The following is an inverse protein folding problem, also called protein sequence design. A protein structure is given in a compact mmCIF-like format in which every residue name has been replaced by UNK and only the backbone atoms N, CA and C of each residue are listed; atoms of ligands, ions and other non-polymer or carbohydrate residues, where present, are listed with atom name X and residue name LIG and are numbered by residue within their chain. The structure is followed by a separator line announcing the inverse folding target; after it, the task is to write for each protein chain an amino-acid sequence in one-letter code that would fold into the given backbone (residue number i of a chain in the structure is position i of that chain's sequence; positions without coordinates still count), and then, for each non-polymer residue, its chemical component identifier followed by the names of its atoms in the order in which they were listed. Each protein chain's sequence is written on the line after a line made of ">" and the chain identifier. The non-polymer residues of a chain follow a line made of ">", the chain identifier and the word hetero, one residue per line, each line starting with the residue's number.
data_IF_085419594523
#
_entry.id   IF_085419594523
#
_cell.length_a   1.000
_cell.length_b   1.000
_cell.length_c   1.000
_cell.angle_alpha   90.00
_cell.angle_beta   90.00
_cell.angle_gamma   90.00
#
_symmetry.space_group_name_H-M   'P 1'
#
loop_
_entity.id
_entity.type
_entity.pdbx_description
1 polymer ?
#
# COMPACT_ATOMS: atom_id res chain seq x y z
N UNK A 1 9.05 -18.86 6.11
CA UNK A 1 9.53 -18.78 4.69
C UNK A 1 7.98 -18.35 4.07
N UNK A 2 7.67 -16.89 4.39
CA UNK A 2 6.37 -16.18 4.00
C UNK A 2 6.41 -16.60 2.39
N UNK A 3 5.46 -16.97 2.09
CA UNK A 3 5.24 -17.45 0.72
C UNK A 3 4.91 -16.05 -0.26
N UNK A 4 5.59 -15.13 -0.84
CA UNK A 4 5.18 -13.36 -1.54
C UNK A 4 4.07 -14.06 -2.32
N UNK A 5 3.26 -14.69 -2.95
CA UNK A 5 2.33 -15.06 -4.06
C UNK A 5 1.47 -14.40 -3.55
N UNK A 6 1.14 -13.91 -1.88
CA UNK A 6 -0.27 -12.66 -2.22
C UNK A 6 0.28 -11.81 -0.87
N UNK A 7 0.73 -10.74 -1.52
CA UNK A 7 0.94 -9.57 -0.64
C UNK A 7 0.45 -8.78 -0.51
N UNK A 8 -0.04 -8.14 0.55
CA UNK A 8 -1.24 -6.89 0.17
C UNK A 8 -0.39 -5.48 0.46
N UNK A 9 -0.86 -5.10 -0.63
CA UNK A 9 -0.47 -3.46 -0.87
C UNK A 9 -1.26 -2.27 -0.46
N UNK A 10 0.11 -1.29 -0.10
CA UNK A 10 -0.70 0.28 0.41
C UNK A 10 -0.23 0.85 -1.05
N UNK A 11 -0.98 1.61 -1.80
CA UNK A 11 -0.90 2.33 -3.11
C UNK A 11 -0.51 3.87 -2.78
N UNK A 12 0.38 4.39 -3.14
CA UNK A 12 1.05 5.91 -3.19
C UNK A 12 1.16 6.59 -4.18
N UNK A 13 1.13 7.81 -4.50
CA UNK A 13 1.13 8.87 -5.77
C UNK A 13 2.63 8.89 -5.87
N UNK A 14 3.37 8.20 -5.04
CA UNK A 14 5.19 8.57 -5.15
C UNK A 14 5.64 6.91 -5.21
N UNK A 15 6.54 6.90 -5.64
CA UNK A 15 7.05 5.55 -5.53
C UNK A 15 8.47 5.57 -4.26
N UNK A 16 8.18 4.58 -3.36
CA UNK A 16 9.41 4.84 -1.62
C UNK A 16 10.02 3.81 -2.79
N UNK A 17 11.39 3.96 -2.50
CA UNK A 17 12.45 3.38 -2.92
C UNK A 17 13.21 2.85 -1.30
N UNK A 18 13.85 1.92 -1.36
CA UNK A 18 14.28 0.99 -0.51
C UNK A 18 14.94 1.60 0.54
N UNK A 19 14.68 1.40 1.92
CA UNK A 19 15.37 2.41 3.36
C UNK A 19 14.37 3.64 3.36
N UNK A 20 13.71 4.17 2.34
CA UNK A 20 13.10 5.66 2.14
C UNK A 20 12.30 5.30 3.29
N UNK A 21 12.10 6.95 4.04
CA UNK A 21 11.42 6.76 4.96
C UNK A 21 10.18 7.70 4.82
N UNK A 22 9.11 7.58 4.35
CA UNK A 22 8.18 8.17 4.53
C UNK A 22 6.96 8.53 5.53
N UNK A 23 6.46 9.71 5.88
CA UNK A 23 5.89 9.84 7.28
C UNK A 23 3.93 9.65 6.38
N UNK A 24 3.51 8.74 6.73
CA UNK A 24 2.23 8.01 6.22
C UNK A 24 0.74 8.53 6.83
N UNK A 25 0.11 9.17 6.58
CA UNK A 25 -1.22 9.55 7.31
C UNK A 25 -2.18 8.98 6.52
N UNK A 26 -2.38 8.00 7.63
CA UNK A 26 -3.81 7.06 6.96
C UNK A 26 -4.83 6.72 7.86
N UNK A 27 -5.75 7.25 7.24
CA UNK A 27 -6.90 7.69 7.72
C UNK A 27 -8.08 6.29 6.94
N UNK A 28 -8.07 5.90 5.96
CA UNK A 28 -8.72 4.96 5.00
C UNK A 28 -9.24 3.50 6.23
N UNK A 29 -10.16 3.18 6.61
CA UNK A 29 -10.72 2.18 7.45
C UNK A 29 -9.80 0.71 7.11
N UNK A 30 -9.68 0.33 5.54
CA UNK A 30 -9.50 -1.00 4.77
C UNK A 30 -7.81 -0.43 5.30
N UNK A 31 -7.09 0.24 5.29
CA UNK A 31 -5.29 0.41 5.71
C UNK A 31 -5.04 0.67 6.79
N UNK A 32 -5.95 0.81 7.55
CA UNK A 32 -5.62 0.89 9.44
C UNK A 32 -6.10 -0.18 9.66
N UNK A 33 -6.68 -1.11 9.08
CA UNK A 33 -6.70 -2.61 9.50
C UNK A 33 -5.88 -3.29 8.74
N UNK A 34 -5.08 -2.92 7.45
CA UNK A 34 -3.70 -3.45 6.88
C UNK A 34 -2.52 -3.25 7.74
N UNK A 35 -2.05 -2.12 8.34
CA UNK A 35 -1.62 -1.97 9.36
C UNK A 35 -1.47 -2.79 10.70
N UNK A 36 -2.83 -2.66 11.45
CA UNK A 36 -3.36 -3.33 11.94
C UNK A 36 -2.82 -4.57 12.20
N UNK A 37 -2.78 -5.41 11.07
CA UNK A 37 -2.92 -6.92 11.15
C UNK A 37 -1.61 -7.30 10.80
N UNK A 38 -0.62 -6.22 9.64
CA UNK A 38 0.40 -6.42 9.60
C UNK A 38 1.24 -6.57 11.27
N UNK A 39 1.14 -5.51 11.77
CA UNK A 39 2.09 -5.20 12.99
C UNK A 39 1.27 -6.72 14.22
N UNK A 40 0.29 -7.06 14.15
CA UNK A 40 -0.32 -8.28 15.04
C UNK A 40 0.84 -9.30 14.38
N UNK A 41 0.65 -9.87 12.98
CA UNK A 41 1.13 -10.87 12.57
C UNK A 41 3.11 -10.89 12.21
N UNK A 42 3.77 -9.43 12.36
CA UNK A 42 5.19 -9.51 11.72
C UNK A 42 4.51 -9.54 10.58
N UNK A 43 3.77 -9.75 9.31
CA UNK A 43 3.65 -9.71 7.87
C UNK A 43 4.20 -8.46 7.41
N UNK A 44 5.16 -8.51 6.54
CA UNK A 44 5.39 -6.91 5.20
C UNK A 44 3.96 -6.68 4.71
N UNK A 45 3.67 -5.47 3.92
CA UNK A 45 2.87 -5.17 3.39
C UNK A 45 3.62 -4.71 2.18
N UNK A 46 3.47 -4.57 1.16
CA UNK A 46 4.09 -3.57 -0.29
C UNK A 46 3.73 -2.57 -0.01
N UNK A 47 4.27 -1.28 -1.06
CA UNK A 47 4.12 -0.32 -0.84
C UNK A 47 4.10 -0.04 -2.13
N UNK A 48 3.45 0.48 -2.88
CA UNK A 48 3.36 0.22 -4.99
C UNK A 48 2.88 1.91 -5.98
N UNK A 49 3.24 1.87 -6.26
CA UNK A 49 2.88 3.35 -6.99
C UNK A 49 2.09 3.56 -7.82
N UNK A 50 1.43 4.43 -7.73
CA UNK A 50 -0.08 4.58 -8.23
C UNK A 50 0.34 5.24 -9.77
N UNK A 51 -0.30 4.71 -11.19
CA UNK A 51 0.31 5.04 -12.24
C UNK A 51 -0.75 5.82 -13.06
N UNK A 52 -2.16 5.93 -12.37
CA UNK A 52 -3.39 6.69 -12.88
C UNK A 52 -4.50 6.44 -11.71
N UNK A 53 -5.00 7.23 -11.31
CA UNK A 53 -6.12 7.73 -9.97
C UNK A 53 -5.22 8.48 -8.85
N UNK A 54 -6.26 7.82 -7.95
CA UNK A 54 -5.56 9.04 -6.35
C UNK A 54 -5.78 7.96 -5.45
N UNK A 55 -4.66 8.20 -4.19
CA UNK A 55 -4.58 7.68 -3.19
C UNK A 55 -6.12 7.72 -2.49
N UNK A 56 -6.42 8.68 -2.53
CA UNK A 56 -7.89 8.55 -1.78
C UNK A 56 -9.23 7.70 -2.41
N UNK A 57 -9.66 6.70 -2.21
CA UNK A 57 -10.60 6.37 -2.43
C UNK A 57 -12.08 7.41 -2.70
N UNK A 58 -12.62 7.51 -3.80
CA UNK A 58 -14.06 8.42 -3.96
C UNK A 58 -15.17 7.84 -4.80
N UNK A 59 -16.37 7.65 -3.79
CA UNK A 59 -17.32 7.13 -4.40
C UNK A 59 -17.67 7.70 -6.38
N UNK A 60 -17.74 6.84 -6.47
CA UNK A 60 -18.08 6.59 -8.32
C UNK A 60 -16.56 6.81 -8.60
N UNK A 61 -15.36 6.71 -8.30
CA UNK A 61 -14.44 6.34 -8.97
C UNK A 61 -13.88 5.05 -8.86
N UNK A 62 -13.29 4.48 -10.67
CA UNK A 62 -12.63 3.29 -10.09
C UNK A 62 -11.29 3.18 -9.54
N UNK A 63 -10.72 2.02 -8.69
CA UNK A 63 -9.70 1.91 -8.13
C UNK A 63 -8.53 2.35 -9.10
N UNK A 64 -7.43 2.67 -8.06
CA UNK A 64 -6.26 3.21 -9.04
C UNK A 64 -5.47 2.21 -9.31
N UNK A 65 -5.15 2.41 -10.77
CA UNK A 65 -4.10 1.55 -11.39
C UNK A 65 -2.80 2.09 -10.99
N UNK A 66 -2.33 0.47 -10.54
CA UNK A 66 -1.09 0.33 -9.68
C UNK A 66 -0.27 0.77 -10.97
N UNK A 67 1.40 0.76 -10.76
CA UNK A 67 2.23 1.03 -11.38
C UNK A 67 2.41 -1.20 -11.04
N UNK A 68 3.82 -1.14 -12.15
CA UNK A 68 4.72 -2.97 -12.10
C UNK A 68 5.50 -2.99 -11.43
N UNK A 69 5.49 -1.60 -10.55
CA UNK A 69 7.18 -1.66 -9.01
C UNK A 69 6.50 -1.20 -8.15
N UNK A 70 7.25 -1.42 -6.74
CA UNK A 70 6.96 -1.50 -5.15
C UNK A 70 7.99 -1.90 -4.56
N UNK A 71 7.68 -1.35 -3.49
CA UNK A 71 8.35 -1.61 -2.30
C UNK A 71 8.21 -2.49 -0.69
N UNK A 72 8.56 -3.76 -0.47
CA UNK A 72 7.88 -4.42 1.17
C UNK A 72 9.40 -4.22 2.05
#
# INVERSE_FOLDING_TARGET
>A
MWSVNELALFPLSGVLLPFGRVPLQIFEQRYLDLVRDSMKSASPFGVVWIRHGAEVAQRGRAAPQLGDYGTC
#
